data_IF_177006174460
#
_entry.id   IF_177006174460
#
_cell.length_a   1.000
_cell.length_b   1.000
_cell.length_c   1.000
_cell.angle_alpha   90.00
_cell.angle_beta   90.00
_cell.angle_gamma   90.00
#
_symmetry.space_group_name_H-M   'P 1'
#
loop_
_entity.id
_entity.type
_entity.pdbx_description
1 polymer ?
#
# COMPACT_ATOMS: atom_id res chain seq x y z
N UNK A 1 18.01 2.75 -20.93
CA UNK A 1 16.75 1.91 -20.90
C UNK A 1 16.14 2.33 -19.78
N UNK A 2 15.31 2.81 -19.48
CA UNK A 2 13.95 3.20 -18.36
C UNK A 2 14.13 2.10 -17.52
N UNK A 3 14.53 1.44 -16.36
CA UNK A 3 14.35 0.55 -15.10
C UNK A 3 12.42 0.57 -14.78
N UNK A 4 11.84 -0.30 -15.36
CA UNK A 4 10.05 0.45 -14.87
C UNK A 4 10.19 -0.27 -13.62
N UNK A 5 10.13 0.70 -12.60
CA UNK A 5 9.71 -0.10 -10.98
C UNK A 5 8.69 -0.79 -11.17
N UNK A 6 9.09 -2.09 -10.96
CA UNK A 6 8.05 -3.49 -10.69
C UNK A 6 8.02 -3.28 -9.12
N UNK A 7 6.32 -3.44 -8.87
CA UNK A 7 5.63 -3.80 -7.26
C UNK A 7 5.52 -5.03 -7.60
N UNK A 8 5.92 -5.66 -6.10
CA UNK A 8 4.96 -6.97 -6.33
C UNK A 8 4.09 -6.98 -5.20
N UNK A 9 3.01 -7.54 -5.35
CA UNK A 9 1.94 -8.14 -4.16
C UNK A 9 1.87 -9.29 -4.07
N UNK A 10 0.60 -9.71 -3.20
CA UNK A 10 -0.04 -11.08 -2.66
C UNK A 10 -1.38 -10.75 -3.56
N UNK A 11 -2.08 -12.08 -4.00
CA UNK A 11 -2.85 -11.81 -4.16
C UNK A 11 -4.16 -11.44 -3.43
N UNK A 12 -4.26 -11.61 -2.09
CA UNK A 12 -5.25 -11.16 -1.25
C UNK A 12 -4.39 -9.36 -1.04
N UNK A 13 -3.34 -8.89 -0.87
CA UNK A 13 -3.26 -7.23 -1.31
C UNK A 13 -4.08 -6.49 -2.85
N UNK A 14 -3.28 -7.00 -3.45
CA UNK A 14 -3.75 -6.52 -5.11
C UNK A 14 -5.37 -6.56 -5.02
N UNK A 15 -5.93 -7.27 -4.51
CA UNK A 15 -7.52 -7.47 -4.47
C UNK A 15 -8.05 -6.32 -3.98
N UNK A 16 -7.64 -5.87 -2.64
CA UNK A 16 -7.72 -5.10 -1.67
C UNK A 16 -8.09 -3.61 -2.25
N UNK A 17 -7.04 -3.61 -3.14
CA UNK A 17 -6.24 -2.64 -3.83
C UNK A 17 -6.65 -2.05 -4.75
N UNK A 18 -7.30 -3.22 -5.51
CA UNK A 18 -7.96 -2.59 -6.64
C UNK A 18 -9.49 -2.35 -5.99
N UNK A 19 -10.16 -2.78 -5.53
CA UNK A 19 -11.21 -2.62 -4.21
C UNK A 19 -11.44 -0.72 -4.06
N UNK A 20 -10.18 -0.70 -3.46
CA UNK A 20 -10.03 0.98 -3.29
C UNK A 20 -9.82 1.68 -4.20
N UNK A 21 -9.59 1.59 -5.46
CA UNK A 21 -9.31 2.37 -6.53
C UNK A 21 -10.81 2.63 -7.38
N UNK A 22 -11.56 1.36 -7.23
CA UNK A 22 -13.17 1.54 -7.52
C UNK A 22 -13.70 2.19 -6.20
N UNK A 23 -13.25 2.26 -5.35
CA UNK A 23 -14.21 3.36 -4.23
C UNK A 23 -13.84 4.55 -4.43
N UNK A 24 -12.35 5.18 -4.96
CA UNK A 24 -11.94 6.11 -5.25
C UNK A 24 -12.54 6.79 -5.93
N UNK A 25 -12.82 5.70 -6.98
CA UNK A 25 -13.11 6.40 -8.45
C UNK A 25 -14.87 7.08 -8.67
N UNK A 26 -15.41 5.96 -7.51
CA UNK A 26 -16.79 6.00 -6.58
C UNK A 26 -17.00 7.62 -6.34
N UNK A 27 -15.88 8.00 -5.10
CA UNK A 27 -15.89 8.77 -4.21
C UNK A 27 -15.63 10.24 -5.20
N UNK A 28 -14.50 10.63 -6.22
CA UNK A 28 -14.60 11.42 -7.12
C UNK A 28 -15.60 11.98 -7.91
N UNK A 29 -16.38 10.71 -8.52
CA UNK A 29 -17.45 11.04 -8.65
C UNK A 29 -18.33 11.50 -8.04
N UNK A 30 -18.89 11.44 -6.52
CA UNK A 30 -19.95 12.16 -6.15
C UNK A 30 -19.40 13.40 -5.83
N UNK A 31 -18.20 13.48 -5.45
CA UNK A 31 -17.31 15.02 -5.09
C UNK A 31 -17.32 15.89 -6.76
N UNK A 32 -17.23 15.21 -7.57
CA UNK A 32 -17.61 16.02 -8.75
C UNK A 32 -19.28 16.29 -9.24
N UNK A 33 -20.02 16.09 -8.56
CA UNK A 33 -21.44 16.36 -8.28
C UNK A 33 -21.65 17.84 -7.65
N UNK A 34 -21.26 17.50 -6.16
CA UNK A 34 -21.32 18.09 -5.25
C UNK A 34 -20.46 19.45 -5.56
N UNK A 35 -19.44 19.58 -6.34
CA UNK A 35 -19.12 20.74 -6.66
C UNK A 35 -19.51 21.64 -8.06
N UNK A 36 -20.68 20.67 -8.92
CA UNK A 36 -21.47 21.48 -9.35
C UNK A 36 -22.59 22.01 -8.95
N UNK A 37 -23.16 21.16 -7.94
CA UNK A 37 -24.28 22.04 -6.61
C UNK A 37 -23.32 23.15 -6.33
N UNK A 38 -22.33 23.36 -5.54
CA UNK A 38 -21.68 24.21 -4.77
C UNK A 38 -21.27 25.47 -6.09
N UNK A 39 -20.36 25.21 -7.04
CA UNK A 39 -20.67 26.71 -8.22
C UNK A 39 -22.01 26.71 -8.34
N UNK A 40 -23.06 26.16 -8.90
CA UNK A 40 -24.60 26.44 -8.92
C UNK A 40 -24.77 27.43 -7.79
N UNK A 41 -24.98 27.09 -6.40
CA UNK A 41 -25.35 28.21 -5.22
C UNK A 41 -24.79 29.30 -5.10
N UNK A 42 -23.27 29.10 -5.20
CA UNK A 42 -22.26 30.35 -5.02
C UNK A 42 -22.41 31.27 -6.26
N UNK A 43 -22.80 31.42 -7.36
CA UNK A 43 -23.55 32.28 -8.15
C UNK A 43 -24.63 32.71 -7.93
N UNK A 44 -25.37 32.50 -7.12
CA UNK A 44 -26.84 32.77 -6.43
C UNK A 44 -26.76 33.68 -5.50
N UNK A 45 -25.60 33.30 -4.42
CA UNK A 45 -25.65 33.99 -3.34
C UNK A 45 -24.30 34.95 -3.21
N UNK A 46 -23.46 35.39 -4.04
CA UNK A 46 -22.69 36.55 -3.94
C UNK A 46 -21.99 36.87 -3.10
N UNK A 47 -20.77 35.75 -3.45
CA UNK A 47 -19.86 35.98 -2.51
C UNK A 47 -19.44 35.85 -0.60
N UNK A 48 -20.33 34.41 -0.27
CA UNK A 48 -20.56 34.46 0.86
C UNK A 48 -19.96 32.76 1.57
N UNK A 49 -19.86 32.14 -0.11
CA UNK A 49 -19.75 30.63 -0.03
C UNK A 49 -18.35 29.87 -0.72
N UNK A 50 -17.56 30.89 -0.55
CA UNK A 50 -16.10 30.46 -1.61
C UNK A 50 -15.45 29.67 -0.98
N UNK A 51 -15.53 29.58 0.55
CA UNK A 51 -14.57 28.71 1.36
C UNK A 51 -15.65 27.31 1.61
N UNK A 52 -16.54 26.81 1.08
CA UNK A 52 -16.95 25.92 0.87
C UNK A 52 -16.66 24.95 -0.14
N UNK A 53 -17.00 26.27 -1.28
CA UNK A 53 -16.58 25.23 -2.54
C UNK A 53 -14.82 25.23 -2.56
N UNK A 54 -14.07 26.01 -2.51
CA UNK A 54 -12.88 25.87 -2.43
C UNK A 54 -12.42 24.12 -1.42
N UNK A 55 -13.26 24.11 -0.16
CA UNK A 55 -13.15 23.12 0.18
C UNK A 55 -13.42 21.59 -0.31
N UNK A 56 -14.59 21.58 -0.41
CA UNK A 56 -15.12 20.70 -2.03
C UNK A 56 -13.90 20.32 -3.30
N UNK A 57 -13.65 21.56 -3.59
CA UNK A 57 -12.51 21.49 -4.73
C UNK A 57 -11.02 20.75 -4.23
N UNK A 58 -10.61 20.79 -3.35
CA UNK A 58 -9.38 20.71 -2.79
C UNK A 58 -9.57 19.47 -2.11
N UNK A 59 -10.57 18.77 -1.59
CA UNK A 59 -11.20 17.25 -1.30
C UNK A 59 -10.90 16.23 -2.56
N UNK A 60 -11.57 16.81 -3.65
CA UNK A 60 -11.16 16.30 -4.76
C UNK A 60 -10.14 16.07 -5.44
N UNK A 61 -8.91 16.97 -4.91
CA UNK A 61 -7.97 16.99 -5.96
C UNK A 61 -7.09 15.94 -4.78
N UNK A 62 -7.38 16.07 -3.73
CA UNK A 62 -6.54 15.15 -2.83
C UNK A 62 -6.84 13.48 -3.34
N UNK A 63 -8.05 13.35 -3.44
CA UNK A 63 -8.84 11.94 -3.88
C UNK A 63 -8.08 11.76 -5.23
N UNK A 64 -8.31 12.42 -5.91
CA UNK A 64 -7.50 12.11 -7.47
C UNK A 64 -6.30 11.60 -7.47
N UNK A 65 -5.35 12.85 -6.90
CA UNK A 65 -3.96 12.31 -6.52
C UNK A 65 -3.79 10.75 -5.74
N UNK A 66 -4.10 10.82 -4.70
CA UNK A 66 -4.20 9.23 -4.34
C UNK A 66 -4.98 8.50 -5.73
N UNK A 67 -5.25 8.67 -5.89
CA UNK A 67 -6.14 7.28 -7.28
C UNK A 67 -5.32 7.34 -8.36
N UNK A 68 -4.72 8.30 -8.46
CA UNK A 68 -3.80 8.64 -9.56
C UNK A 68 -2.21 7.66 -9.28
N UNK A 69 -1.95 7.80 -7.84
CA UNK A 69 -0.69 7.17 -7.05
C UNK A 69 -1.17 5.82 -7.42
N UNK A 70 -2.19 5.27 -6.85
CA UNK A 70 -2.34 3.70 -6.63
C UNK A 70 -2.48 3.22 -8.17
N UNK A 71 -3.26 4.02 -9.06
CA UNK A 71 -3.16 3.29 -10.37
C UNK A 71 -2.11 2.88 -10.76
N UNK A 72 -1.34 4.22 -10.75
CA UNK A 72 0.56 4.23 -10.99
C UNK A 72 1.19 2.55 -10.56
N UNK A 73 0.84 1.85 -8.99
CA UNK A 73 1.50 1.18 -8.72
C UNK A 73 0.74 -0.05 -9.13
N UNK A 74 -0.29 -0.13 -9.11
CA UNK A 74 -1.41 -1.05 -9.69
C UNK A 74 -1.04 -1.39 -11.18
N UNK A 75 -0.85 -0.68 -11.98
CA UNK A 75 -0.51 -0.91 -13.44
C UNK A 75 1.15 -1.30 -13.50
N UNK A 76 1.75 -1.43 -12.96
CA UNK A 76 3.15 -1.71 -12.36
C UNK A 76 3.42 -2.84 -11.67
N UNK A 77 2.12 -3.23 -10.91
CA UNK A 77 2.58 -4.61 -10.29
C UNK A 77 2.24 -5.91 -10.40
N UNK A 78 3.26 -6.91 -10.37
CA UNK A 78 3.18 -7.95 -10.68
C UNK A 78 2.76 -9.04 -9.07
N UNK A 79 1.68 -10.07 -9.51
CA UNK A 79 0.87 -10.57 -8.31
C UNK A 79 1.79 -11.98 -8.58
N UNK A 80 2.56 -12.34 -7.00
CA UNK A 80 3.14 -13.23 -6.70
C UNK A 80 2.59 -14.21 -5.64
N UNK A 81 2.51 -15.56 -6.05
CA UNK A 81 2.24 -16.99 -5.43
C UNK A 81 3.29 -17.37 -4.41
N UNK A 82 3.70 -17.06 -3.47
CA UNK A 82 4.94 -17.83 -2.96
C UNK A 82 4.42 -19.18 -3.00
N UNK A 83 5.31 -20.37 -2.88
CA UNK A 83 4.89 -21.86 -3.47
C UNK A 83 6.27 -22.23 -2.88
N UNK A 84 6.40 -23.37 -1.87
CA UNK A 84 7.44 -23.82 -1.34
C UNK A 84 8.21 -23.20 -0.53
N UNK A 85 9.07 -24.39 0.32
CA UNK A 85 10.03 -24.01 0.99
C UNK A 85 11.07 -22.78 0.41
N UNK A 86 10.92 -21.65 1.44
CA UNK A 86 12.01 -20.82 0.60
C UNK A 86 13.31 -21.01 1.46
N UNK A 87 14.64 -20.67 0.60
CA UNK A 87 16.14 -20.93 0.30
C UNK A 87 16.50 -19.51 0.99
N UNK A 88 15.43 -18.67 0.84
CA UNK A 88 15.95 -17.39 1.61
C UNK A 88 14.57 -16.12 1.26
N UNK A 89 14.47 -15.27 2.37
CA UNK A 89 13.28 -14.43 2.30
C UNK A 89 12.82 -13.75 1.29
N UNK A 90 11.61 -14.35 0.84
CA UNK A 90 10.94 -13.45 -0.30
C UNK A 90 9.65 -13.00 0.20
N UNK A 91 8.92 -12.13 -1.03
CA UNK A 91 7.56 -11.52 -0.50
C UNK A 91 6.84 -13.02 -0.26
N UNK A 92 6.03 -13.11 0.81
CA UNK A 92 5.09 -13.94 1.13
C UNK A 92 5.49 -15.02 2.53
N UNK A 93 7.06 -14.89 2.68
CA UNK A 93 7.26 -15.95 3.67
C UNK A 93 7.24 -15.57 4.98
N UNK A 94 6.99 -16.35 5.49
CA UNK A 94 7.19 -16.13 7.01
C UNK A 94 8.14 -16.63 7.95
N UNK A 95 8.56 -15.52 8.65
CA UNK A 95 9.90 -15.56 9.42
C UNK A 95 10.45 -15.57 10.65
N UNK A 96 10.39 -16.40 11.37
CA UNK A 96 10.77 -16.66 12.79
C UNK A 96 11.92 -15.98 13.25
N UNK A 97 12.22 -14.94 14.28
CA UNK A 97 13.35 -14.28 14.75
C UNK A 97 13.58 -14.97 15.95
N UNK A 98 14.77 -14.93 16.85
CA UNK A 98 15.54 -15.35 17.55
C UNK A 98 14.42 -14.39 18.73
N UNK A 99 13.95 -13.44 18.87
CA UNK A 99 12.92 -13.09 19.81
C UNK A 99 11.96 -13.81 19.99
N UNK A 100 11.90 -14.62 19.54
CA UNK A 100 10.06 -15.39 19.19
C UNK A 100 8.85 -14.58 18.48
N UNK A 101 9.45 -13.19 17.61
CA UNK A 101 8.45 -13.09 16.49
C UNK A 101 8.28 -13.43 15.19
N UNK A 102 7.22 -13.63 15.25
CA UNK A 102 6.68 -14.46 13.81
C UNK A 102 6.26 -13.46 12.70
N UNK A 103 6.75 -12.88 11.56
CA UNK A 103 6.68 -11.96 10.62
C UNK A 103 6.38 -12.75 9.47
N UNK A 104 5.06 -12.32 8.74
CA UNK A 104 5.25 -12.42 7.24
C UNK A 104 5.68 -11.24 6.32
N UNK A 105 6.67 -11.18 5.47
CA UNK A 105 7.28 -10.23 4.25
C UNK A 105 5.64 -10.07 3.34
N UNK A 106 5.09 -9.47 3.52
CA UNK A 106 4.14 -8.81 2.73
C UNK A 106 4.08 -8.17 1.44
N UNK A 107 3.53 -7.70 0.68
CA UNK A 107 3.43 -6.87 -0.19
C UNK A 107 3.92 -5.16 -0.16
N UNK A 108 4.32 -4.67 -1.49
CA UNK A 108 4.52 -2.88 -1.58
C UNK A 108 3.80 -2.29 -0.28
N UNK A 109 2.48 -2.29 -0.86
CA UNK A 109 1.40 -1.82 0.36
C UNK A 109 0.50 -2.96 0.87
N UNK A 110 0.54 -3.13 2.21
CA UNK A 110 -0.45 -3.68 3.02
C UNK A 110 -2.01 -2.86 3.28
N UNK A 111 -2.71 -3.74 2.45
CA UNK A 111 -4.25 -3.20 2.49
C UNK A 111 -4.81 -4.45 3.05
N UNK A 112 -4.93 -5.28 3.34
CA UNK A 112 -5.58 -6.64 3.59
C UNK A 112 -5.41 -6.62 5.00
N UNK A 113 -5.87 -7.40 5.82
CA UNK A 113 -6.00 -8.05 7.25
C UNK A 113 -5.60 -9.15 6.74
N UNK A 114 -4.14 -9.16 7.68
CA UNK A 114 -3.27 -10.48 7.55
C UNK A 114 -3.25 -11.47 9.06
N UNK A 115 -3.71 -12.49 9.45
CA UNK A 115 -3.67 -13.37 10.46
C UNK A 115 -2.55 -13.42 11.23
N UNK A 116 -1.36 -12.66 10.40
CA UNK A 116 -0.41 -13.19 10.87
C UNK A 116 0.57 -11.52 11.09
N UNK A 117 1.76 -11.55 11.58
CA UNK A 117 2.27 -9.64 11.54
C UNK A 117 2.81 -9.68 10.43
N UNK A 118 1.99 -8.84 9.48
CA UNK A 118 2.52 -8.65 8.13
C UNK A 118 3.39 -7.33 7.97
N UNK A 119 4.08 -7.45 7.29
CA UNK A 119 5.06 -6.51 7.04
C UNK A 119 5.45 -6.48 5.70
N UNK A 120 5.30 -4.86 5.42
CA UNK A 120 5.76 -4.27 3.55
C UNK A 120 7.33 -5.03 3.59
N UNK A 121 7.45 -5.53 2.08
CA UNK A 121 8.82 -5.62 1.91
C UNK A 121 9.44 -4.64 1.20
N UNK A 122 9.02 -3.24 1.78
CA UNK A 122 9.62 -2.12 1.01
C UNK A 122 9.94 -1.00 2.26
N UNK A 123 9.53 -1.74 3.55
CA UNK A 123 9.77 -1.12 5.10
C UNK A 123 11.07 -1.47 5.31
N UNK A 124 11.33 -0.68 6.18
CA UNK A 124 13.06 -0.65 6.68
C UNK A 124 13.23 -2.36 7.21
N UNK A 125 12.53 -2.64 7.60
CA UNK A 125 12.39 -3.65 8.85
C UNK A 125 12.21 -5.47 7.18
N UNK A 126 11.56 -5.00 6.32
CA UNK A 126 11.42 -5.91 5.15
C UNK A 126 12.31 -5.39 4.49
N UNK A 127 12.79 -4.85 4.30
CA UNK A 127 14.56 -4.44 3.09
C UNK A 127 14.69 -5.40 3.83
N UNK A 128 15.59 -5.41 5.46
CA UNK A 128 16.79 -5.67 5.80
C UNK A 128 17.06 -7.47 5.85
N UNK A 129 15.29 -7.91 5.91
CA UNK A 129 15.17 -9.29 5.99
C UNK A 129 15.51 -10.02 4.37
N UNK A 130 15.16 -8.89 2.94
CA UNK A 130 14.84 -9.96 1.78
C UNK A 130 15.93 -10.30 1.58
N UNK A 131 16.24 -11.19 1.00
CA UNK A 131 17.52 -11.97 0.53
C UNK A 131 18.04 -12.65 1.41
N UNK A 132 17.73 -12.73 2.62
CA UNK A 132 18.30 -13.67 4.21
C UNK A 132 17.93 -14.69 4.06
N UNK A 133 19.03 -15.82 4.56
CA UNK A 133 18.19 -16.40 5.30
C UNK A 133 18.76 -17.46 6.34
N UNK A 134 17.97 -18.44 6.46
CA UNK A 134 18.14 -19.26 8.03
C UNK A 134 19.68 -19.08 8.64
N UNK A 135 20.16 -18.69 9.67
CA UNK A 135 20.82 -18.67 10.59
C UNK A 135 21.57 -16.91 10.19
N UNK A 136 21.12 -16.34 9.32
CA UNK A 136 21.91 -14.91 9.45
C UNK A 136 21.37 -14.07 10.48
N UNK A 137 22.01 -13.22 10.77
CA UNK A 137 21.82 -11.87 11.65
C UNK A 137 21.23 -10.65 10.98
N UNK A 138 20.16 -10.31 11.31
CA UNK A 138 19.83 -8.81 10.66
C UNK A 138 19.22 -7.38 11.82
N UNK A 139 20.19 -6.45 11.41
CA UNK A 139 20.31 -5.17 12.49
C UNK A 139 19.36 -4.41 11.68
N UNK A 140 18.79 -4.38 12.82
CA UNK A 140 17.67 -3.00 12.69
C UNK A 140 17.21 -2.13 13.85
N UNK A 141 17.75 -0.76 13.62
CA UNK A 141 17.70 0.19 14.57
C UNK A 141 18.91 -0.47 15.92
N UNK A 142 18.70 -0.53 16.63
CA UNK A 142 19.58 -1.07 17.82
C UNK A 142 19.42 -2.91 18.42
N UNK A 143 18.53 -3.11 17.59
CA UNK A 143 18.43 -4.89 17.76
C UNK A 143 18.57 -5.70 17.00
N UNK A 144 19.22 -6.61 16.95
CA UNK A 144 20.49 -8.00 15.82
C UNK A 144 18.97 -8.82 16.86
N UNK A 145 18.44 -9.49 15.71
CA UNK A 145 17.82 -10.68 15.54
C UNK A 145 18.51 -11.69 14.84
N UNK A 146 18.00 -13.05 15.12
CA UNK A 146 18.59 -13.92 14.22
C UNK A 146 17.41 -14.57 13.46
N UNK A 147 17.51 -14.94 12.19
CA UNK A 147 16.31 -15.65 11.42
C UNK A 147 16.51 -17.66 11.83
N UNK A 148 15.64 -17.51 12.54
CA UNK A 148 15.23 -19.06 13.22
C UNK A 148 14.52 -19.96 12.16
N UNK A 149 13.97 -19.66 11.31
CA UNK A 149 13.17 -20.53 10.09
C UNK A 149 12.73 -19.42 9.05
N UNK A 150 12.99 -20.39 8.01
CA UNK A 150 11.86 -19.52 6.94
C UNK A 150 10.44 -20.41 6.56
N UNK A 151 9.14 -19.68 6.52
CA UNK A 151 8.09 -20.80 6.13
C UNK A 151 7.73 -20.28 4.56
#
# INVERSE_FOLDING_TARGET
MRTVKKYYFLPEDIAVVEKTVGELHRQIKELGKEQGEAARQSTENFGHDDACQEAVFQQRRVVTARLNNLQEIVNHAEVVRPKGPFDAIRIGATVELSDGRILRVGSYMLFAEHEAKTISYNSPLGRALLKKKEGEEVHFQDQTFTIVSIK
#
